data_IF_204880279769
#
_entry.id   IF_204880279769
#
_cell.length_a   1.000
_cell.length_b   1.000
_cell.length_c   1.000
_cell.angle_alpha   90.00
_cell.angle_beta   90.00
_cell.angle_gamma   90.00
#
_symmetry.space_group_name_H-M   'P 1'
#
loop_
_entity.id
_entity.type
_entity.pdbx_description
1 polymer ?
#
# COMPACT_ATOMS: atom_id res chain seq x y z
N UNK A 1 17.52 11.22 19.50
CA UNK A 1 16.24 11.82 20.34
C UNK A 1 15.46 10.72 18.65
N UNK A 2 15.05 9.83 18.90
CA UNK A 2 14.23 8.67 17.69
C UNK A 2 12.77 9.09 18.25
N UNK A 3 12.07 9.87 17.32
CA UNK A 3 10.45 10.09 17.19
C UNK A 3 10.16 9.00 16.31
N UNK A 4 9.63 7.92 17.55
CA UNK A 4 9.25 6.93 16.54
C UNK A 4 7.83 7.21 16.38
N UNK A 5 7.62 7.67 15.18
CA UNK A 5 6.39 8.36 14.99
C UNK A 5 5.67 6.93 14.36
N UNK A 6 5.39 5.51 14.83
CA UNK A 6 4.65 4.92 14.42
C UNK A 6 3.47 5.27 13.58
N UNK A 7 3.07 5.21 12.39
CA UNK A 7 2.01 5.25 11.81
C UNK A 7 1.39 3.80 12.41
N UNK A 8 -0.13 4.24 13.05
CA UNK A 8 -0.96 3.49 13.22
C UNK A 8 -2.06 3.77 12.06
N UNK A 9 -2.13 2.17 11.40
CA UNK A 9 -3.01 2.16 9.94
C UNK A 9 -4.09 1.71 10.53
N UNK A 10 -5.35 2.41 10.61
CA UNK A 10 -6.36 1.73 10.72
C UNK A 10 -6.87 1.21 9.56
N UNK A 11 -7.57 0.36 9.77
CA UNK A 11 -7.71 -0.58 8.86
C UNK A 11 -9.55 -0.15 9.04
N UNK A 12 -10.54 0.54 8.06
CA UNK A 12 -11.84 -0.27 8.25
C UNK A 12 -12.34 -1.18 7.37
N UNK A 13 -13.65 -1.18 7.55
CA UNK A 13 -14.64 -2.33 6.91
C UNK A 13 -14.52 -2.21 5.15
N UNK A 14 -13.57 -1.35 4.46
CA UNK A 14 -13.42 -1.39 3.35
C UNK A 14 -11.94 -1.28 2.90
N UNK A 15 -10.90 -1.17 3.69
CA UNK A 15 -9.57 -1.39 4.23
C UNK A 15 -8.91 -3.20 3.69
N UNK A 16 -8.79 -3.53 2.06
CA UNK A 16 -8.02 -4.76 2.19
C UNK A 16 -6.89 -4.93 2.60
N UNK A 17 -6.74 -6.68 3.65
CA UNK A 17 -5.77 -6.52 4.62
C UNK A 17 -5.60 -7.75 3.99
N UNK A 18 -3.83 -7.60 3.59
CA UNK A 18 -3.52 -9.06 3.01
C UNK A 18 -1.89 -9.36 4.41
N UNK A 19 -2.02 -10.26 5.03
CA UNK A 19 -0.50 -10.99 5.52
C UNK A 19 -0.01 -12.04 5.72
N UNK A 20 1.14 -12.48 5.85
CA UNK A 20 2.04 -13.08 5.87
C UNK A 20 3.27 -13.74 5.31
N UNK A 21 4.30 -14.22 5.59
CA UNK A 21 5.63 -14.33 5.46
C UNK A 21 6.04 -15.32 4.12
N UNK A 22 7.15 -15.10 3.00
CA UNK A 22 6.84 -15.70 1.89
C UNK A 22 5.69 -16.15 0.97
N UNK A 23 4.47 -15.54 0.55
CA UNK A 23 3.31 -15.28 0.38
C UNK A 23 3.81 -14.65 -0.73
N UNK A 24 2.77 -15.12 -1.68
CA UNK A 24 2.12 -14.13 -2.92
C UNK A 24 0.88 -13.33 -2.91
N UNK A 25 0.77 -12.32 -3.43
CA UNK A 25 -0.13 -11.78 -2.98
C UNK A 25 -1.08 -10.87 -4.91
N UNK A 26 -1.84 -10.85 -4.67
CA UNK A 26 -2.43 -9.97 -5.92
C UNK A 26 -3.59 -9.40 -5.60
N UNK A 27 -3.57 -8.24 -6.02
CA UNK A 27 -4.36 -7.43 -5.74
C UNK A 27 -4.54 -6.38 -6.80
N UNK A 28 -6.02 -6.35 -7.76
CA UNK A 28 -6.71 -5.45 -8.22
C UNK A 28 -7.55 -4.35 -7.67
N UNK A 29 -6.63 -3.21 -7.61
CA UNK A 29 -7.12 -1.92 -6.75
C UNK A 29 -8.43 -1.64 -7.29
N UNK A 30 -8.68 -0.96 -8.55
CA UNK A 30 -9.70 -0.64 -8.54
C UNK A 30 -10.76 0.48 -7.85
N UNK A 31 -9.66 1.40 -7.22
CA UNK A 31 -10.67 1.63 -5.98
C UNK A 31 -10.28 3.49 -5.72
N UNK A 32 -11.13 3.93 -4.94
CA UNK A 32 -11.55 5.45 -4.62
C UNK A 32 -11.28 5.63 -2.70
N UNK A 33 -10.12 6.09 -2.33
CA UNK A 33 -9.59 5.74 -0.83
C UNK A 33 -10.39 7.31 -0.55
N UNK A 34 -10.72 7.64 0.23
CA UNK A 34 -10.48 9.35 0.65
C UNK A 34 -10.93 9.62 1.71
N UNK A 35 -10.54 10.24 2.96
CA UNK A 35 -10.17 11.01 4.36
C UNK A 35 -9.07 10.25 4.84
N UNK A 36 -8.62 11.32 5.47
CA UNK A 36 -7.24 11.70 6.33
C UNK A 36 -7.37 10.11 7.25
N UNK A 37 -8.30 9.18 7.70
CA UNK A 37 -8.17 7.97 8.49
C UNK A 37 -8.46 6.89 7.53
N UNK A 38 -8.46 6.88 6.27
CA UNK A 38 -8.43 5.74 5.19
C UNK A 38 -7.29 5.42 4.61
N UNK A 39 -7.39 3.64 4.52
CA UNK A 39 -6.81 2.91 4.40
C UNK A 39 -7.20 2.06 2.98
N UNK A 40 -6.52 2.26 1.49
CA UNK A 40 -7.10 1.03 0.47
C UNK A 40 -6.53 0.10 1.07
N UNK A 41 -5.58 -0.41 0.71
CA UNK A 41 -4.78 -1.80 0.75
C UNK A 41 -2.97 -1.71 2.15
N UNK A 42 -3.60 -2.87 2.94
CA UNK A 42 -2.69 -3.18 3.67
C UNK A 42 -1.67 -4.80 3.33
N UNK A 43 -0.66 -4.47 2.97
CA UNK A 43 -0.18 -5.81 3.02
C UNK A 43 1.21 -6.03 4.21
N UNK A 44 1.41 -6.93 4.72
CA UNK A 44 1.99 -6.88 5.73
C UNK A 44 2.86 -8.48 5.84
N UNK A 45 4.12 -8.57 5.62
CA UNK A 45 4.94 -9.66 5.67
C UNK A 45 6.09 -9.54 5.30
N UNK A 46 7.17 -10.33 5.45
CA UNK A 46 8.20 -10.64 5.23
C UNK A 46 8.64 -11.48 3.64
N UNK A 47 9.63 -11.62 2.91
CA UNK A 47 10.03 -11.58 1.61
C UNK A 47 8.48 -11.99 0.84
N UNK A 48 7.75 -11.50 0.30
CA UNK A 48 6.38 -11.52 0.00
C UNK A 48 6.69 -11.04 -1.46
N UNK A 49 5.81 -11.51 -2.02
CA UNK A 49 5.58 -10.79 -3.59
C UNK A 49 4.54 -10.21 -3.69
N UNK A 50 4.27 -9.32 -4.05
CA UNK A 50 2.94 -8.27 -4.36
C UNK A 50 2.88 -7.70 -5.95
N UNK A 51 1.85 -8.17 -6.28
CA UNK A 51 1.76 -7.69 -7.80
C UNK A 51 0.37 -6.83 -7.24
N UNK A 52 0.08 -5.80 -7.70
CA UNK A 52 -0.92 -4.47 -7.55
C UNK A 52 -1.05 -3.93 -9.06
N UNK A 53 -2.46 -4.48 -9.52
CA UNK A 53 -2.97 -4.22 -10.65
C UNK A 53 -3.98 -3.04 -10.50
N UNK A 54 -4.74 -1.74 -11.59
CA UNK A 54 -5.40 -1.51 -11.60
C UNK A 54 -5.75 0.26 -11.03
N UNK A 55 -6.31 0.77 -11.55
CA UNK A 55 -6.41 2.17 -11.69
C UNK A 55 -7.20 2.17 -9.80
N UNK A 56 -6.54 3.65 -9.31
CA UNK A 56 -6.74 3.91 -8.16
C UNK A 56 -7.06 5.44 -7.65
N UNK A 57 -8.03 5.79 -7.43
CA UNK A 57 -8.13 7.36 -6.56
C UNK A 57 -7.95 7.50 -5.28
N UNK A 58 -6.70 8.50 -4.82
CA UNK A 58 -6.70 8.67 -3.51
C UNK A 58 -6.97 10.14 -3.05
N UNK A 59 -7.14 10.41 -2.16
CA UNK A 59 -8.10 11.87 -2.18
C UNK A 59 -7.86 12.44 -0.35
N UNK A 60 -8.00 13.32 -0.06
CA UNK A 60 -8.27 14.42 0.88
C UNK A 60 -7.34 13.21 2.42
N UNK A 61 -6.38 12.96 2.05
CA UNK A 61 -5.53 13.28 3.28
C UNK A 61 -5.64 11.31 3.53
N UNK A 62 -5.96 10.80 2.41
CA UNK A 62 -5.98 9.01 2.79
C UNK A 62 -4.71 8.78 2.72
N UNK A 63 -4.70 7.45 2.68
CA UNK A 63 -3.29 6.10 2.23
C UNK A 63 -3.77 5.53 1.51
N UNK A 64 -3.34 5.15 0.06
CA UNK A 64 -3.64 4.01 -1.34
C UNK A 64 -2.99 3.20 -0.88
N UNK A 65 -1.73 2.87 -0.52
CA UNK A 65 -1.35 1.28 -0.09
C UNK A 65 -0.42 1.42 0.49
N UNK A 66 -0.41 0.75 1.93
CA UNK A 66 0.90 0.51 2.59
C UNK A 66 1.47 -1.29 2.46
N UNK A 67 2.19 -1.32 2.22
CA UNK A 67 3.50 -2.26 2.11
C UNK A 67 4.37 -2.90 3.14
N UNK A 68 4.42 -3.26 4.09
CA UNK A 68 5.60 -3.54 5.37
C UNK A 68 5.85 -4.66 5.34
N UNK A 69 7.07 -5.08 5.27
CA UNK A 69 7.85 -5.74 5.44
C UNK A 69 9.00 -6.33 5.12
N UNK A 70 10.39 -7.39 5.59
CA UNK A 70 11.39 -7.07 4.69
C UNK A 70 11.22 -7.80 3.88
N UNK A 71 12.53 -7.77 2.63
CA UNK A 71 12.52 -8.74 1.04
C UNK A 71 11.27 -8.28 0.35
N UNK A 72 10.59 -7.47 0.58
CA UNK A 72 9.40 -7.58 -0.05
C UNK A 72 9.12 -7.56 -1.95
N UNK A 73 8.90 -8.20 -2.79
CA UNK A 73 8.91 -7.56 -4.07
C UNK A 73 7.54 -6.96 -4.64
N UNK A 74 7.61 -5.91 -4.80
CA UNK A 74 6.37 -4.96 -5.24
C UNK A 74 6.38 -4.33 -6.57
N UNK A 75 5.52 -4.97 -7.18
CA UNK A 75 4.42 -4.32 -8.88
C UNK A 75 3.50 -4.03 -8.35
N UNK A 76 3.70 -2.56 -8.77
CA UNK A 76 2.72 -1.59 -8.99
C UNK A 76 2.40 -1.14 -10.11
N UNK A 77 1.00 -1.83 -11.04
CA UNK A 77 0.97 -0.92 -12.31
C UNK A 77 -0.26 -0.57 -12.50
N UNK A 78 -0.88 -0.15 -13.44
CA UNK A 78 -2.24 0.91 -13.75
C UNK A 78 -1.63 2.59 -13.17
N UNK A 79 -3.36 2.97 -13.19
CA UNK A 79 -3.29 4.65 -13.13
C UNK A 79 -3.36 5.27 -11.87
N UNK A 80 -2.72 5.89 -10.76
CA UNK A 80 -2.82 6.75 -9.53
C UNK A 80 -2.98 7.92 -9.81
N UNK A 81 -4.19 8.40 -9.23
CA UNK A 81 -4.38 9.75 -9.01
C UNK A 81 -4.16 9.88 -7.90
N UNK A 82 -3.50 11.16 -7.11
CA UNK A 82 -3.61 11.51 -5.79
C UNK A 82 -3.43 12.97 -5.81
N UNK A 83 -4.44 13.22 -4.42
CA UNK A 83 -4.77 14.74 -4.84
C UNK A 83 -5.13 14.72 -3.34
N UNK A 84 -4.07 15.28 -2.49
CA UNK A 84 -3.84 15.93 -1.07
C UNK A 84 -3.22 14.49 -0.02
N UNK A 85 -3.13 13.35 -0.42
CA UNK A 85 -3.27 12.00 -0.26
C UNK A 85 -1.56 11.76 -0.59
N UNK A 86 -1.65 10.59 0.40
CA UNK A 86 -0.26 9.28 0.15
C UNK A 86 -0.71 8.07 -1.00
N UNK A 87 -0.04 8.12 -1.79
CA UNK A 87 -0.34 7.45 -3.00
C UNK A 87 -0.33 5.51 -2.55
N UNK A 88 0.93 5.46 -2.50
CA UNK A 88 1.81 4.36 -1.86
C UNK A 88 2.47 4.39 -0.41
N UNK A 89 2.70 3.83 0.73
CA UNK A 89 3.80 3.91 1.85
C UNK A 89 4.22 2.08 1.84
N UNK A 90 6.27 1.95 1.24
CA UNK A 90 6.47 1.31 1.65
C UNK A 90 7.16 1.22 2.71
N UNK A 91 7.71 0.29 3.61
CA UNK A 91 8.82 0.29 4.52
C UNK A 91 9.42 -1.40 4.44
N UNK A 92 10.74 -1.52 4.81
CA UNK A 92 11.16 -2.47 5.22
C UNK A 92 12.59 -2.43 4.73
N UNK A 93 13.59 -3.41 4.88
CA UNK A 93 14.77 -3.58 4.48
C UNK A 93 14.60 -4.54 3.07
N UNK A 94 15.64 -4.17 2.21
CA UNK A 94 15.52 -4.85 1.10
C UNK A 94 14.43 -4.81 0.39
N UNK A 95 13.27 -4.27 0.51
CA UNK A 95 12.14 -3.95 -0.30
C UNK A 95 12.79 -3.75 -1.86
N UNK A 96 12.04 -4.29 -3.12
CA UNK A 96 12.37 -3.79 -4.22
C UNK A 96 10.74 -3.51 -4.66
N UNK A 97 10.63 -1.89 -5.85
CA UNK A 97 9.34 -1.66 -5.63
C UNK A 97 9.39 -1.38 -7.64
N UNK A 98 9.30 -2.14 -8.54
CA UNK A 98 8.48 -1.91 -9.98
C UNK A 98 7.14 -0.73 -9.84
N UNK A 99 7.42 0.17 -10.34
CA UNK A 99 6.09 1.29 -10.78
C UNK A 99 5.94 1.15 -12.05
N UNK A 100 4.67 1.13 -12.81
CA UNK A 100 4.36 1.25 -14.01
C UNK A 100 3.20 1.74 -14.10
N UNK A 101 3.23 2.96 -14.67
CA UNK A 101 1.25 3.70 -14.88
C UNK A 101 1.73 4.34 -16.02
N UNK A 102 0.43 4.72 -16.95
CA UNK A 102 0.65 5.87 -18.48
C UNK A 102 0.41 7.05 -17.38
#
# INVERSE_FOLDING_TARGET
KYDSRGYLILADDQTQVTTGNNETHATDRGMTVSGADKTGVIISGDKTINTLTGDSTVNDGAVGLVITGDNTTNTIAGHTTVDGAIGALISGNNSTTTLSGD
#
